data_IF_115639619399
#
_entry.id   IF_115639619399
#
_cell.length_a   1.000
_cell.length_b   1.000
_cell.length_c   1.000
_cell.angle_alpha   90.00
_cell.angle_beta   90.00
_cell.angle_gamma   90.00
#
_symmetry.space_group_name_H-M   'P 1'
#
loop_
_entity.id
_entity.type
_entity.pdbx_description
1 polymer ?
#
# COMPACT_ATOMS: atom_id res chain seq x y z
N UNK A 1 8.16 17.49 -37.25
CA UNK A 1 10.12 17.66 -36.76
C UNK A 1 9.36 18.67 -35.26
N UNK A 2 9.99 18.03 -33.86
CA UNK A 2 10.98 17.18 -33.28
C UNK A 2 10.38 17.10 -32.10
N UNK A 3 10.03 15.78 -31.07
CA UNK A 3 9.73 15.90 -30.18
C UNK A 3 10.88 15.95 -29.04
N UNK A 4 11.38 16.78 -28.38
CA UNK A 4 12.14 16.32 -27.32
C UNK A 4 11.95 15.12 -26.60
N UNK A 5 13.00 15.04 -26.46
CA UNK A 5 13.29 13.52 -25.81
C UNK A 5 14.00 13.88 -24.24
N UNK A 6 13.39 13.69 -23.07
CA UNK A 6 14.24 14.35 -22.04
C UNK A 6 14.77 12.93 -21.42
N UNK A 7 15.88 12.56 -21.76
CA UNK A 7 16.85 11.80 -21.17
C UNK A 7 17.57 11.70 -19.97
N UNK A 8 16.48 11.17 -19.04
CA UNK A 8 16.81 10.91 -17.79
C UNK A 8 18.37 10.06 -17.07
N UNK A 9 19.81 11.20 -17.43
CA UNK A 9 20.85 10.34 -17.16
C UNK A 9 20.57 9.92 -15.54
N UNK A 10 21.09 8.40 -15.70
CA UNK A 10 21.16 7.72 -14.66
C UNK A 10 22.64 8.04 -14.22
N UNK A 11 22.59 8.38 -13.28
CA UNK A 11 23.83 8.78 -12.55
C UNK A 11 24.43 7.73 -11.43
N UNK A 12 25.60 6.86 -11.74
CA UNK A 12 25.19 5.73 -11.14
C UNK A 12 27.02 6.45 -10.40
N UNK A 13 26.87 6.31 -9.11
CA UNK A 13 28.29 7.08 -8.52
C UNK A 13 28.54 5.89 -7.90
N UNK A 14 29.80 5.54 -8.39
CA UNK A 14 30.42 4.55 -7.71
C UNK A 14 31.05 4.84 -5.98
N UNK A 15 30.64 3.74 -5.18
CA UNK A 15 31.04 4.44 -3.92
C UNK A 15 32.07 3.43 -3.24
N UNK A 16 33.61 4.23 -3.31
CA UNK A 16 34.72 3.37 -2.95
C UNK A 16 34.37 3.20 -0.95
N UNK A 17 34.64 2.12 -0.72
CA UNK A 17 34.52 1.55 0.44
C UNK A 17 36.08 1.47 1.03
N UNK A 18 36.48 2.84 1.95
CA UNK A 18 37.11 2.53 2.90
C UNK A 18 36.80 2.86 4.14
N UNK A 19 37.03 1.72 4.88
CA UNK A 19 36.81 0.63 6.87
C UNK A 19 38.15 1.90 7.22
N UNK A 20 37.54 2.86 8.32
CA UNK A 20 38.73 3.40 9.40
C UNK A 20 38.05 3.52 10.68
N UNK A 21 38.08 2.31 11.47
CA UNK A 21 38.23 2.51 12.99
C UNK A 21 39.06 3.29 13.53
N UNK A 22 39.00 3.93 14.05
CA UNK A 22 39.75 5.01 15.02
C UNK A 22 39.13 6.54 15.63
N UNK A 23 38.49 6.21 16.92
CA UNK A 23 38.09 7.96 17.74
C UNK A 23 39.78 7.82 17.94
N UNK A 24 40.26 9.66 17.29
CA UNK A 24 41.00 9.79 18.44
C UNK A 24 40.40 11.30 18.39
N UNK A 25 39.85 11.76 19.69
CA UNK A 25 39.34 13.15 19.64
C UNK A 25 40.83 14.01 19.97
N UNK A 26 41.13 14.68 18.85
CA UNK A 26 42.01 16.06 19.03
C UNK A 26 41.32 17.02 18.93
N UNK A 27 41.47 17.73 19.18
CA UNK A 27 40.60 19.66 19.35
C UNK A 27 41.94 19.88 18.86
N UNK A 28 41.66 20.22 17.90
CA UNK A 28 42.82 21.51 16.72
C UNK A 28 41.42 22.45 16.13
N UNK A 29 42.26 23.66 16.68
CA UNK A 29 41.76 24.84 16.74
C UNK A 29 42.02 25.14 14.85
N UNK A 30 40.90 24.77 14.29
CA UNK A 30 41.10 25.11 12.66
C UNK A 30 40.47 25.99 12.22
N UNK A 31 41.27 27.24 11.81
CA UNK A 31 41.47 28.16 10.90
C UNK A 31 40.74 27.85 9.25
N UNK A 32 39.48 28.12 9.56
CA UNK A 32 38.82 27.25 8.10
C UNK A 32 39.09 27.53 7.18
N UNK A 33 39.21 27.25 6.37
CA UNK A 33 39.28 27.81 4.76
C UNK A 33 38.01 27.53 4.46
N UNK A 34 37.39 28.56 3.89
CA UNK A 34 35.77 28.47 3.15
C UNK A 34 34.99 27.26 2.65
N UNK A 35 36.58 27.25 1.71
CA UNK A 35 36.65 25.76 0.54
C UNK A 35 36.21 25.14 0.71
N UNK A 36 36.98 24.68 2.36
CA UNK A 36 36.82 22.98 2.84
C UNK A 36 35.70 23.39 3.44
N UNK A 37 35.21 24.16 3.98
CA UNK A 37 33.68 24.21 4.74
C UNK A 37 32.27 23.65 3.67
N UNK A 38 32.21 24.42 2.62
CA UNK A 38 31.41 23.93 1.62
C UNK A 38 31.50 22.67 1.14
N UNK A 39 32.67 21.64 1.05
CA UNK A 39 33.10 20.43 0.73
C UNK A 39 32.55 19.75 1.93
N UNK A 40 32.53 20.01 3.15
CA UNK A 40 32.13 19.61 4.17
C UNK A 40 30.78 19.47 4.63
N UNK A 41 29.81 20.48 4.21
CA UNK A 41 28.23 20.59 3.68
C UNK A 41 27.73 19.82 2.62
N UNK A 42 28.38 19.78 1.62
CA UNK A 42 28.02 18.76 0.36
C UNK A 42 28.29 17.54 1.13
N UNK A 43 29.53 16.95 1.37
CA UNK A 43 29.29 15.13 2.14
C UNK A 43 28.25 15.73 2.84
N UNK A 44 27.83 16.14 3.87
CA UNK A 44 26.94 16.24 4.77
C UNK A 44 25.28 15.18 4.39
N UNK A 45 25.49 16.69 3.32
CA UNK A 45 24.24 16.91 2.52
C UNK A 45 23.85 15.28 1.57
N UNK A 46 24.65 14.73 1.07
CA UNK A 46 25.00 13.33 0.07
C UNK A 46 24.74 12.42 1.21
N UNK A 47 25.54 12.23 2.55
CA UNK A 47 25.09 11.60 3.58
C UNK A 47 23.58 11.28 3.97
N UNK A 48 22.92 12.71 4.18
CA UNK A 48 21.42 12.39 5.00
C UNK A 48 20.55 12.25 3.55
N UNK A 49 20.71 12.11 2.03
CA UNK A 49 19.99 11.65 0.85
C UNK A 49 19.83 10.26 0.76
N UNK A 50 21.75 9.52 0.63
CA UNK A 50 22.02 8.48 0.98
C UNK A 50 20.89 7.65 2.27
N UNK A 51 20.86 7.99 3.30
CA UNK A 51 19.88 7.70 4.87
C UNK A 51 18.34 7.62 4.34
N UNK A 52 18.32 9.18 3.51
CA UNK A 52 16.97 9.27 3.30
C UNK A 52 15.99 7.94 2.24
N UNK A 53 16.86 8.00 1.16
CA UNK A 53 16.65 6.69 0.37
C UNK A 53 17.17 5.28 0.48
N UNK A 54 17.67 5.24 2.25
CA UNK A 54 17.54 3.78 2.63
C UNK A 54 15.80 3.49 3.24
N UNK A 55 16.00 4.71 4.07
CA UNK A 55 14.47 4.69 4.66
C UNK A 55 13.24 4.83 3.34
N UNK A 56 13.13 5.23 2.49
CA UNK A 56 12.06 5.12 1.34
C UNK A 56 12.15 3.62 0.98
N UNK A 57 13.61 3.19 0.77
CA UNK A 57 13.71 1.81 0.27
C UNK A 57 13.00 0.55 1.02
N UNK A 58 12.79 1.13 2.25
CA UNK A 58 11.88 0.33 3.53
C UNK A 58 10.95 0.32 3.08
N UNK A 59 10.39 1.75 3.16
CA UNK A 59 8.62 1.65 2.73
C UNK A 59 8.21 1.37 1.76
N UNK A 60 9.08 1.02 0.56
CA UNK A 60 8.73 0.77 -0.44
C UNK A 60 8.53 -0.92 -0.46
N UNK A 61 9.60 -1.84 0.39
CA UNK A 61 9.37 -2.87 0.68
C UNK A 61 8.61 -3.26 1.47
N UNK A 62 7.96 -2.43 1.95
CA UNK A 62 6.54 -2.78 2.86
C UNK A 62 5.36 -2.89 1.99
N UNK A 63 5.40 -1.68 0.82
CA UNK A 63 4.21 -1.45 -0.12
C UNK A 63 4.27 -3.06 -0.86
N UNK A 64 5.38 -3.46 -0.96
CA UNK A 64 5.75 -5.06 -1.90
C UNK A 64 5.18 -5.73 -1.28
N UNK A 65 5.37 -6.09 -0.14
CA UNK A 65 4.92 -7.12 0.73
C UNK A 65 3.15 -7.50 1.07
N UNK A 66 2.71 -5.66 1.24
CA UNK A 66 1.16 -5.52 0.87
C UNK A 66 0.79 -5.67 -0.91
N UNK A 67 1.60 -5.85 -1.66
CA UNK A 67 0.93 -6.39 -2.61
C UNK A 67 0.74 -7.78 -2.85
N UNK A 68 1.47 -8.42 -2.22
CA UNK A 68 1.99 -10.08 -2.67
C UNK A 68 0.53 -10.68 -1.79
N UNK A 69 0.45 -9.56 -0.81
CA UNK A 69 -1.18 -10.64 -0.05
C UNK A 69 -2.25 -9.82 -1.26
N UNK A 70 -2.55 -9.30 -1.86
CA UNK A 70 -3.65 -8.72 -2.71
C UNK A 70 -3.97 -9.51 -3.37
N UNK A 71 -5.36 -10.17 -3.59
CA UNK A 71 -5.90 -10.80 -4.94
C UNK A 71 -5.43 -10.76 -5.94
N UNK A 72 -4.72 -11.81 -6.62
CA UNK A 72 -4.05 -11.58 -8.00
C UNK A 72 -5.31 -11.41 -9.17
N UNK A 73 -6.40 -11.68 -9.40
CA UNK A 73 -7.90 -11.58 -10.02
C UNK A 73 -7.69 -10.19 -9.82
N UNK A 74 -7.50 -8.81 -8.86
CA UNK A 74 -7.30 -7.12 -9.29
C UNK A 74 -6.05 -6.88 -10.13
N UNK A 75 -4.94 -7.53 -10.75
CA UNK A 75 -4.18 -6.95 -11.01
C UNK A 75 -4.44 -7.08 -12.85
N UNK A 76 -5.06 -5.91 -13.33
CA UNK A 76 -6.23 -5.98 -14.25
C UNK A 76 -4.54 -6.34 -15.71
N UNK A 77 -3.39 -5.85 -15.51
CA UNK A 77 -2.35 -5.91 -17.01
C UNK A 77 -0.83 -6.59 -16.32
N UNK A 78 -0.53 -7.30 -15.02
CA UNK A 78 0.48 -7.60 -14.19
C UNK A 78 1.66 -6.20 -13.80
N UNK A 79 0.55 -4.77 -14.25
CA UNK A 79 1.05 -3.83 -13.50
C UNK A 79 1.67 -3.60 -11.80
N UNK A 80 2.17 -3.43 -11.29
CA UNK A 80 2.35 -2.69 -9.90
C UNK A 80 1.43 -1.70 -9.56
N UNK A 81 0.49 -1.65 -8.99
CA UNK A 81 -0.40 -0.92 -8.15
C UNK A 81 0.22 0.79 -7.88
N UNK A 82 0.25 1.55 -7.99
CA UNK A 82 0.40 2.51 -7.13
C UNK A 82 -0.13 2.61 -5.71
N UNK A 83 0.84 3.67 -4.98
CA UNK A 83 0.72 3.74 -3.77
C UNK A 83 -0.79 3.72 -3.10
N UNK A 84 -1.41 4.65 -3.98
CA UNK A 84 -2.84 5.07 -3.22
C UNK A 84 -3.58 3.81 -3.79
N UNK A 85 -3.40 3.67 -5.31
CA UNK A 85 -4.25 1.84 -5.46
C UNK A 85 -4.14 0.92 -4.57
N UNK A 86 -2.72 0.71 -3.98
CA UNK A 86 -2.62 -0.55 -3.04
C UNK A 86 -2.96 -0.67 -1.52
N UNK A 87 -3.25 0.90 -1.17
CA UNK A 87 -3.84 1.18 0.07
C UNK A 87 -5.34 0.98 -0.03
N UNK A 88 -6.03 1.93 -0.66
CA UNK A 88 -7.55 1.65 -2.09
C UNK A 88 -7.83 -0.26 -1.71
N UNK A 89 -7.13 -0.87 -1.91
CA UNK A 89 -7.49 -2.42 -2.71
C UNK A 89 -6.77 -2.76 -1.22
N UNK A 90 -6.23 -2.74 -0.02
CA UNK A 90 -5.70 -3.26 1.05
C UNK A 90 -7.35 -3.13 1.90
N UNK A 91 -7.92 -1.76 1.83
CA UNK A 91 -9.06 -1.53 2.57
C UNK A 91 -10.45 -2.16 1.97
N UNK A 92 -10.52 -2.36 0.56
CA UNK A 92 -12.01 -3.34 -0.15
C UNK A 92 -11.29 -4.90 0.24
N UNK A 93 -10.33 -4.90 0.30
CA UNK A 93 -9.80 -6.21 0.72
C UNK A 93 -10.36 -7.11 2.06
N UNK A 94 -9.80 -5.99 3.15
CA UNK A 94 -10.03 -6.73 4.45
C UNK A 94 -11.00 -6.15 4.68
N UNK A 95 -12.13 -5.33 4.18
CA UNK A 95 -13.82 -4.95 4.06
C UNK A 95 -14.70 -6.73 4.01
N UNK A 96 -13.76 -6.99 2.35
CA UNK A 96 -14.21 -8.25 1.64
C UNK A 96 -14.19 -9.65 2.71
N UNK A 97 -13.12 -9.42 3.36
CA UNK A 97 -12.84 -10.57 4.00
C UNK A 97 -13.74 -10.47 5.39
N UNK A 98 -14.23 -9.27 6.31
CA UNK A 98 -14.53 -9.50 7.31
C UNK A 98 -15.84 -9.84 6.78
N UNK A 99 -16.86 -9.18 5.36
CA UNK A 99 -18.05 -9.75 5.06
C UNK A 99 -18.36 -11.28 5.15
N UNK A 100 -17.20 -11.55 4.98
CA UNK A 100 -17.07 -13.83 4.53
C UNK A 100 -17.18 -13.92 5.90
N UNK A 101 -16.75 -13.67 6.77
CA UNK A 101 -16.65 -14.13 7.95
C UNK A 101 -17.88 -13.71 8.70
N UNK A 102 -18.55 -12.95 8.57
CA UNK A 102 -19.64 -12.62 9.56
C UNK A 102 -21.13 -13.00 8.49
N UNK A 103 -20.77 -13.41 7.47
CA UNK A 103 -21.98 -13.93 6.61
C UNK A 103 -22.16 -15.24 7.04
N UNK A 104 -21.00 -16.52 7.08
CA UNK A 104 -21.05 -17.43 7.86
C UNK A 104 -21.03 -17.91 8.91
N UNK A 105 -21.44 -16.75 9.95
CA UNK A 105 -21.56 -16.96 11.22
C UNK A 105 -23.20 -16.74 11.56
N UNK A 106 -23.71 -16.22 10.15
CA UNK A 106 -25.63 -15.77 10.65
C UNK A 106 -26.37 -16.67 9.84
N UNK A 107 -25.28 -17.85 9.19
CA UNK A 107 -25.96 -18.61 8.52
C UNK A 107 -26.83 -20.15 9.12
N UNK A 108 -26.15 -20.26 10.17
CA UNK A 108 -26.30 -21.83 10.90
C UNK A 108 -28.06 -21.06 12.17
N UNK A 109 -29.20 -20.52 11.55
CA UNK A 109 -29.48 -19.88 12.59
C UNK A 109 -31.53 -19.96 11.92
N UNK A 110 -31.34 -20.08 10.45
CA UNK A 110 -32.65 -19.69 9.96
C UNK A 110 -33.12 -21.10 9.29
N UNK A 111 -33.39 -22.24 9.81
CA UNK A 111 -34.20 -23.37 9.47
C UNK A 111 -34.78 -24.16 10.41
N UNK A 112 -35.88 -23.01 10.53
CA UNK A 112 -37.15 -23.63 11.53
C UNK A 112 -38.15 -22.79 11.67
N UNK A 113 -38.84 -22.24 10.68
CA UNK A 113 -40.08 -21.78 10.81
C UNK A 113 -40.53 -22.52 8.99
N UNK A 114 -40.66 -23.93 9.02
CA UNK A 114 -41.96 -24.93 8.37
C UNK A 114 -42.75 -25.62 9.20
N UNK A 115 -43.27 -25.34 10.06
CA UNK A 115 -44.48 -26.65 9.97
C UNK A 115 -45.43 -25.54 11.20
N UNK A 116 -46.44 -25.54 10.69
CA UNK A 116 -47.74 -25.69 11.39
C UNK A 116 -48.61 -24.33 11.19
N UNK A 117 -49.69 -23.94 10.84
CA UNK A 117 -50.96 -24.47 10.68
C UNK A 117 -51.78 -24.53 9.12
N UNK A 118 -52.13 -25.47 9.15
CA UNK A 118 -53.30 -25.95 7.63
C UNK A 118 -54.65 -25.49 8.93
N UNK A 119 -55.71 -24.92 7.87
CA UNK A 119 -57.29 -24.81 8.33
C UNK A 119 -56.92 -23.08 8.44
N UNK A 120 -58.03 -22.54 7.71
CA UNK A 120 -59.66 -22.67 7.77
C UNK A 120 -60.19 -21.80 6.56
N UNK A 121 -60.76 -22.18 5.65
CA UNK A 121 -62.65 -21.41 5.20
C UNK A 121 -62.04 -20.19 4.05
N UNK A 122 -61.33 -20.59 2.80
CA UNK A 122 -62.14 -19.80 1.86
C UNK A 122 -63.17 -20.14 1.02
N UNK A 123 -64.54 -20.12 1.34
CA UNK A 123 -65.75 -20.32 0.05
C UNK A 123 -66.28 -18.94 0.47
N UNK A 124 -66.42 -18.17 -0.07
CA UNK A 124 -67.14 -17.20 -0.85
C UNK A 124 -67.29 -16.25 -1.90
N UNK A 125 -68.00 -17.08 -2.95
CA UNK A 125 -68.49 -16.78 -4.36
C UNK A 125 -68.11 -15.09 -4.51
N UNK A 126 -67.23 -15.39 -6.08
CA UNK A 126 -66.68 -14.21 -6.92
C UNK A 126 -68.15 -14.04 -7.66
N UNK A 127 -69.21 -13.61 -6.97
CA UNK A 127 -70.38 -12.84 -8.24
C UNK A 127 -69.71 -11.50 -8.67
N UNK A 128 -69.56 -11.13 -10.12
CA UNK A 128 -70.00 -10.30 -10.45
C UNK A 128 -71.03 -9.68 -10.39
N UNK A 129 -70.77 -8.17 -10.35
CA UNK A 129 -71.64 -7.08 -11.14
C UNK A 129 -70.90 -6.38 -11.12
N UNK A 130 -71.01 -6.10 -12.54
CA UNK A 130 -70.31 -4.94 -13.30
C UNK A 130 -71.82 -3.92 -13.08
N UNK A 131 -71.26 -2.83 -13.17
CA UNK A 131 -71.81 -0.62 -13.17
C UNK A 131 -70.67 0.11 -12.79
#
# INVERSE_FOLDING_TARGET
MEKMKVQTQQTTTMINKKKSSSSTTTTFVVKRNSSSIVQIEKTRRVAANARERRRMNGLNSAFDRLRTVLPSSMFQQQRRFSKYETLQMAQSYIAALQSILYHNTSSDNDHNLTNVSSTTDEDMDNQTHDY
#
